data_IF_953915141343
#
_entry.id   IF_953915141343
#
_cell.length_a   1.000
_cell.length_b   1.000
_cell.length_c   1.000
_cell.angle_alpha   90.00
_cell.angle_beta   90.00
_cell.angle_gamma   90.00
#
_symmetry.space_group_name_H-M   'P 1'
#
loop_
_entity.id
_entity.type
_entity.pdbx_description
1 polymer ?
#
# COMPACT_ATOMS: atom_id res chain seq x y z
N UNK A 1 -18.65 10.56 -3.35
CA UNK A 1 -18.67 10.52 -4.89
C UNK A 1 -19.84 10.56 -4.63
N UNK A 2 -20.77 11.63 -4.75
CA UNK A 2 -22.22 11.43 -5.07
C UNK A 2 -22.66 11.60 -6.22
N UNK A 3 -23.47 10.36 -6.27
CA UNK A 3 -24.25 9.78 -7.43
C UNK A 3 -25.60 10.06 -7.75
N UNK A 4 -26.21 11.41 -8.24
CA UNK A 4 -27.80 11.20 -8.51
C UNK A 4 -28.22 10.33 -9.83
N UNK A 5 -29.19 9.35 -10.12
CA UNK A 5 -30.25 8.44 -10.04
C UNK A 5 -30.26 9.18 -12.00
N UNK A 6 -29.61 7.67 -12.72
CA UNK A 6 -30.50 7.79 -13.85
C UNK A 6 -29.56 8.12 -15.47
N UNK A 7 -28.86 7.04 -15.77
CA UNK A 7 -29.19 6.53 -16.93
C UNK A 7 -28.64 5.26 -17.10
N UNK A 8 -29.73 4.24 -18.39
CA UNK A 8 -29.96 3.09 -18.62
C UNK A 8 -29.03 2.61 -19.76
N UNK A 9 -27.96 2.17 -19.30
CA UNK A 9 -26.57 1.71 -20.89
C UNK A 9 -26.31 0.43 -20.57
N UNK A 10 -26.79 -0.71 -21.27
CA UNK A 10 -27.15 -1.89 -21.31
C UNK A 10 -26.02 -3.19 -21.51
N UNK A 11 -26.35 -4.25 -21.25
CA UNK A 11 -25.36 -5.64 -21.03
C UNK A 11 -23.88 -6.00 -21.04
N UNK A 12 -24.08 -5.97 -19.53
CA UNK A 12 -23.12 -7.08 -19.15
C UNK A 12 -22.95 -7.04 -17.13
N UNK A 13 -23.99 -5.99 -17.46
CA UNK A 13 -23.95 -5.84 -15.43
C UNK A 13 -23.98 -7.32 -14.40
N UNK A 14 -23.12 -7.41 -13.72
CA UNK A 14 -23.39 -8.05 -12.57
C UNK A 14 -24.72 -9.03 -11.99
N UNK A 15 -24.57 -9.73 -11.72
CA UNK A 15 -25.80 -10.07 -11.34
C UNK A 15 -25.37 -10.01 -9.52
N UNK A 16 -25.13 -8.24 -9.46
CA UNK A 16 -25.32 -7.92 -8.28
C UNK A 16 -26.98 -7.47 -7.70
N UNK A 17 -27.27 -9.13 -7.37
CA UNK A 17 -28.63 -8.13 -6.93
C UNK A 17 -29.16 -7.53 -6.23
N UNK A 18 -29.78 -6.18 -6.90
CA UNK A 18 -29.81 -5.21 -6.13
C UNK A 18 -29.13 -5.08 -4.85
N UNK A 19 -27.92 -4.49 -5.27
CA UNK A 19 -27.40 -4.01 -4.00
C UNK A 19 -28.51 -2.66 -3.07
N UNK A 20 -29.24 -3.27 -2.44
CA UNK A 20 -29.89 -2.24 -1.67
C UNK A 20 -28.56 -2.13 -0.10
N UNK A 21 -28.03 -1.04 0.09
CA UNK A 21 -27.54 -0.90 0.98
C UNK A 21 -28.10 -1.83 2.48
N UNK A 22 -27.31 -2.50 3.08
CA UNK A 22 -28.13 -3.42 3.70
C UNK A 22 -29.10 -2.19 5.17
N UNK A 23 -30.30 -2.55 5.36
CA UNK A 23 -31.14 -1.43 5.68
C UNK A 23 -30.75 -0.55 7.03
N UNK A 24 -30.66 0.42 7.63
CA UNK A 24 -30.54 1.27 8.52
C UNK A 24 -31.14 1.01 9.47
N UNK A 25 -30.52 -0.22 10.39
CA UNK A 25 -31.19 -0.14 11.45
C UNK A 25 -29.82 -0.36 12.65
N UNK A 26 -29.82 -0.16 13.94
CA UNK A 26 -29.35 0.13 14.61
C UNK A 26 -29.07 -1.21 15.56
N UNK A 27 -28.57 -2.16 15.19
CA UNK A 27 -28.25 -3.62 15.95
C UNK A 27 -27.18 -4.23 15.42
N UNK A 28 -26.68 -4.98 15.68
CA UNK A 28 -24.79 -5.37 15.37
C UNK A 28 -24.69 -5.87 14.23
N UNK A 29 -26.04 -6.70 13.54
CA UNK A 29 -25.82 -7.38 12.90
C UNK A 29 -26.20 -6.55 11.17
N UNK A 30 -26.91 -5.66 11.01
CA UNK A 30 -26.61 -4.76 9.88
C UNK A 30 -25.61 -3.81 9.80
N UNK A 31 -24.97 -3.67 11.36
CA UNK A 31 -23.64 -3.25 11.05
C UNK A 31 -22.04 -3.87 10.45
N UNK A 32 -22.61 -5.07 10.77
CA UNK A 32 -21.87 -6.27 10.14
C UNK A 32 -21.61 -6.62 9.00
N UNK A 33 -23.14 -6.61 8.19
CA UNK A 33 -23.41 -6.58 6.99
C UNK A 33 -23.13 -5.38 6.26
N UNK A 34 -22.91 -4.29 6.69
CA UNK A 34 -22.11 -3.07 5.95
C UNK A 34 -20.59 -3.39 5.82
N UNK A 35 -20.36 -3.23 7.22
CA UNK A 35 -18.69 -3.76 7.03
C UNK A 35 -18.42 -4.56 5.71
N UNK A 36 -18.52 -5.58 5.56
CA UNK A 36 -18.39 -6.42 5.14
C UNK A 36 -18.68 -5.90 3.25
N UNK A 37 -20.27 -5.08 3.42
CA UNK A 37 -20.26 -4.87 1.80
C UNK A 37 -19.20 -4.14 1.66
N UNK A 38 -18.66 -2.89 2.81
CA UNK A 38 -17.81 -1.97 1.77
C UNK A 38 -16.81 -2.57 1.53
N UNK A 39 -16.10 -3.88 2.50
CA UNK A 39 -14.95 -4.34 1.75
C UNK A 39 -15.26 -4.73 0.32
N UNK A 40 -16.54 -5.66 0.08
CA UNK A 40 -16.65 -5.83 -1.19
C UNK A 40 -16.70 -4.59 -2.61
N UNK A 41 -16.95 -3.46 -1.98
CA UNK A 41 -17.12 -2.13 -2.99
C UNK A 41 -15.59 -1.71 -3.00
N UNK A 42 -14.60 -2.32 -1.70
CA UNK A 42 -13.48 -0.93 -1.93
C UNK A 42 -12.41 -2.37 -2.91
N UNK A 43 -13.17 -3.42 -3.35
CA UNK A 43 -12.50 -4.36 -4.24
C UNK A 43 -12.96 -4.50 -5.42
N UNK A 44 -14.56 -4.28 -5.59
CA UNK A 44 -14.90 -4.28 -6.94
C UNK A 44 -13.81 -3.43 -8.31
N UNK A 45 -13.53 -2.18 -7.73
CA UNK A 45 -12.95 -2.05 -9.04
C UNK A 45 -11.86 -2.76 -9.91
N UNK A 46 -11.27 -4.07 -9.28
CA UNK A 46 -10.75 -5.25 -9.72
C UNK A 46 -11.36 -5.51 -11.01
N UNK A 47 -12.65 -5.78 -10.59
CA UNK A 47 -13.70 -6.70 -11.33
C UNK A 47 -14.37 -6.08 -12.60
N UNK A 48 -13.88 -4.60 -12.71
CA UNK A 48 -13.85 -3.40 -14.11
C UNK A 48 -13.03 -2.96 -14.97
N UNK A 49 -11.62 -2.58 -14.06
CA UNK A 49 -10.25 -2.04 -14.61
C UNK A 49 -9.31 -2.94 -14.74
N UNK A 50 -9.11 -4.16 -13.68
CA UNK A 50 -8.57 -5.22 -13.97
C UNK A 50 -7.17 -4.53 -13.28
N UNK A 51 -6.10 -5.18 -12.73
CA UNK A 51 -4.84 -5.04 -12.42
C UNK A 51 -3.75 -5.10 -13.63
N UNK A 52 -2.70 -4.19 -14.19
CA UNK A 52 -2.17 -4.31 -15.04
C UNK A 52 -0.61 -5.44 -14.61
N UNK A 53 -0.12 -4.92 -13.42
CA UNK A 53 0.80 -5.15 -13.31
C UNK A 53 1.28 -5.22 -11.68
N UNK A 54 1.44 -6.06 -10.68
CA UNK A 54 1.66 -6.26 -9.01
C UNK A 54 2.12 -6.03 -8.52
N UNK A 55 4.33 -6.38 -9.78
CA UNK A 55 5.08 -6.18 -9.67
C UNK A 55 5.64 -4.24 -9.99
N UNK A 56 5.00 -3.13 -10.58
CA UNK A 56 4.62 -2.28 -10.94
C UNK A 56 3.43 -1.56 -10.80
N UNK A 57 2.95 -1.27 -10.19
CA UNK A 57 1.70 -0.80 -9.59
C UNK A 57 1.65 0.42 -10.11
N UNK A 58 0.41 0.83 -10.86
CA UNK A 58 0.00 2.21 -11.66
C UNK A 58 -0.92 2.94 -11.56
N UNK A 59 -0.88 2.84 -9.78
CA UNK A 59 -2.08 3.64 -8.84
C UNK A 59 -3.38 3.92 -9.41
N UNK A 60 -3.81 2.96 -10.21
CA UNK A 60 -4.77 2.63 -10.73
C UNK A 60 -6.42 2.33 -9.90
N UNK A 61 -6.06 1.48 -8.60
CA UNK A 61 -7.10 1.29 -7.78
C UNK A 61 -6.62 0.86 -6.24
N UNK A 62 -6.46 2.27 -5.42
CA UNK A 62 -5.51 2.12 -4.75
C UNK A 62 -6.45 1.86 -3.34
N UNK A 63 -7.82 1.74 -3.17
CA UNK A 63 -8.51 0.58 -2.63
C UNK A 63 -8.30 -0.58 -2.42
N UNK A 64 -7.96 -1.07 -3.29
CA UNK A 64 -7.69 -2.58 -3.54
C UNK A 64 -6.39 -2.74 -2.93
N UNK A 65 -5.38 -2.26 -3.40
CA UNK A 65 -4.09 -1.58 -2.98
C UNK A 65 -3.79 -1.69 -1.93
N UNK A 66 -4.81 -1.15 -0.87
CA UNK A 66 -4.08 -1.04 0.60
C UNK A 66 -4.85 -2.49 1.17
N UNK A 67 -5.65 -2.89 0.41
CA UNK A 67 -6.48 -4.39 1.03
C UNK A 67 -5.12 -5.53 0.75
N UNK A 68 -4.53 -5.79 -0.64
CA UNK A 68 -4.06 -6.41 -1.36
C UNK A 68 -2.42 -6.57 -0.95
N UNK A 69 -2.14 -5.50 -0.48
CA UNK A 69 -0.74 -5.32 0.04
C UNK A 69 -0.38 -6.44 0.32
N UNK A 70 0.96 -7.26 0.38
CA UNK A 70 1.32 -8.34 0.76
C UNK A 70 2.28 -8.00 2.38
N UNK A 71 2.80 -7.05 1.81
CA UNK A 71 3.51 -6.39 3.34
C UNK A 71 2.99 -6.26 4.74
N UNK A 72 1.73 -5.42 4.24
CA UNK A 72 0.56 -5.38 4.86
C UNK A 72 0.31 -6.31 6.32
N UNK A 73 1.22 -5.94 7.77
CA UNK A 73 0.44 -7.11 8.89
C UNK A 73 -0.66 -6.66 9.97
N UNK A 74 -0.80 -5.14 9.57
CA UNK A 74 -2.25 -4.74 10.88
C UNK A 74 -3.15 -3.85 9.80
N UNK A 75 -4.14 -3.86 10.28
CA UNK A 75 -5.14 -2.83 9.86
C UNK A 75 -6.09 -2.48 11.05
N UNK A 76 -6.90 -1.28 11.24
CA UNK A 76 -7.74 -1.11 12.11
C UNK A 76 -9.28 -0.14 11.54
N UNK A 77 -10.02 -0.29 11.80
CA UNK A 77 -11.62 0.23 10.72
C UNK A 77 -12.10 1.05 12.01
N UNK A 78 -12.71 2.19 11.29
CA UNK A 78 -13.65 3.13 12.16
C UNK A 78 -14.63 2.66 11.10
N UNK A 79 -16.63 3.00 12.44
CA UNK A 79 -17.38 3.04 11.86
C UNK A 79 -18.45 4.14 12.38
N UNK A 80 -18.77 5.21 11.50
CA UNK A 80 -19.23 6.24 12.18
C UNK A 80 -20.87 6.08 11.59
N UNK A 81 -21.99 5.94 11.84
CA UNK A 81 -23.11 6.03 11.84
C UNK A 81 -23.72 7.27 11.64
N UNK A 82 -24.74 8.04 11.36
CA UNK A 82 -25.48 9.12 11.76
C UNK A 82 -24.74 11.11 11.62
N UNK A 83 -24.02 10.96 9.90
CA UNK A 83 -22.74 11.59 9.78
C UNK A 83 -23.53 13.19 9.06
N UNK A 84 -25.07 13.27 9.94
CA UNK A 84 -25.85 14.33 9.84
C UNK A 84 -27.12 14.38 9.78
N UNK A 85 -28.23 15.19 10.41
CA UNK A 85 -29.21 15.38 11.04
C UNK A 85 -30.08 15.06 9.67
N UNK A 86 -30.52 14.06 10.02
CA UNK A 86 -31.71 13.25 8.66
C UNK A 86 -30.66 12.56 7.14
N UNK A 87 -29.75 12.41 7.72
CA UNK A 87 -28.40 12.08 6.96
C UNK A 87 -28.83 10.24 7.17
N UNK A 88 -28.67 9.29 6.06
CA UNK A 88 -28.73 8.01 6.21
C UNK A 88 -27.55 7.56 5.83
N UNK A 89 -26.22 8.32 6.40
CA UNK A 89 -24.46 8.55 5.67
C UNK A 89 -24.38 7.63 6.74
N UNK A 90 -23.29 6.62 6.30
CA UNK A 90 -22.36 5.68 7.44
C UNK A 90 -20.87 6.03 6.95
N UNK A 91 -20.48 6.62 7.58
CA UNK A 91 -19.08 6.43 7.15
C UNK A 91 -18.18 5.21 7.69
N UNK A 92 -17.77 5.00 6.83
CA UNK A 92 -16.83 3.33 7.39
C UNK A 92 -14.91 3.57 6.62
N UNK A 93 -14.12 3.57 7.62
CA UNK A 93 -12.62 3.65 7.38
C UNK A 93 -11.68 2.47 8.05
N UNK A 94 -11.00 2.33 6.98
CA UNK A 94 -9.76 1.70 7.48
C UNK A 94 -8.28 1.88 7.28
N UNK A 95 -7.88 2.59 8.17
CA UNK A 95 -6.08 2.18 8.19
C UNK A 95 -5.34 1.13 7.79
N UNK A 96 -4.33 1.50 7.40
CA UNK A 96 -3.23 0.06 7.53
C UNK A 96 -1.92 0.87 7.87
N UNK A 97 -1.73 -0.03 8.33
CA UNK A 97 -0.08 -0.21 8.98
C UNK A 97 1.12 0.08 8.21
N UNK A 98 0.96 -0.54 6.67
CA UNK A 98 1.78 0.34 5.60
C UNK A 98 0.77 0.64 4.43
N UNK A 99 1.04 1.61 3.53
CA UNK A 99 0.92 1.51 2.30
C UNK A 99 1.02 0.78 0.93
N UNK A 100 -0.09 0.28 0.44
CA UNK A 100 -0.34 -0.52 -0.72
C UNK A 100 -0.11 0.18 -1.94
N UNK A 101 -0.88 1.34 -1.78
CA UNK A 101 -1.42 2.41 -3.28
C UNK A 101 -0.36 3.32 -3.71
N UNK A 102 1.22 2.24 -3.45
CA UNK A 102 2.61 3.69 -3.50
C UNK A 102 2.89 2.94 -5.54
N UNK A 103 2.87 4.39 -6.43
CA UNK A 103 3.08 4.09 -7.74
C UNK A 103 4.46 3.07 -7.83
N UNK A 104 4.35 2.33 -8.53
CA UNK A 104 6.08 1.55 -8.92
C UNK A 104 6.42 0.75 -8.20
N UNK A 105 5.49 0.82 -6.82
CA UNK A 105 5.68 -0.54 -6.08
C UNK A 105 5.48 -1.65 -6.46
N UNK A 106 5.62 -3.03 -5.68
CA UNK A 106 5.29 -4.46 -5.77
C UNK A 106 4.22 -4.32 -4.52
N UNK A 107 3.28 -5.04 -5.45
CA UNK A 107 2.05 -5.01 -4.50
C UNK A 107 2.14 -6.33 -3.71
N UNK A 108 2.10 -6.94 -4.34
CA UNK A 108 2.61 -8.62 -3.99
C UNK A 108 3.61 -9.72 -4.66
N UNK A 109 4.18 -9.96 -4.12
CA UNK A 109 5.04 -11.64 -4.93
C UNK A 109 4.15 -12.09 -5.36
N UNK A 110 4.52 -12.31 -6.83
CA UNK A 110 3.64 -13.76 -7.52
C UNK A 110 4.44 -14.94 -7.63
N UNK A 111 3.73 -15.69 -7.02
CA UNK A 111 4.14 -17.16 -6.42
C UNK A 111 2.85 -18.11 -6.11
N UNK A 112 3.52 -19.53 -5.51
CA UNK A 112 2.81 -20.13 -4.74
C UNK A 112 2.35 -19.69 -3.59
N UNK A 113 0.60 -20.23 -3.12
CA UNK A 113 0.25 -20.10 -1.77
C UNK A 113 1.09 -21.08 -1.06
N UNK A 114 1.56 -20.52 0.34
CA UNK A 114 2.24 -21.24 1.09
C UNK A 114 1.55 -22.85 1.60
N UNK A 115 2.27 -23.26 1.78
CA UNK A 115 2.36 -25.02 2.82
C UNK A 115 2.73 -25.08 3.82
N UNK A 116 4.38 -24.62 3.89
CA UNK A 116 4.65 -24.84 5.08
C UNK A 116 5.15 -23.46 5.59
N UNK A 117 5.73 -23.30 7.26
CA UNK A 117 5.87 -22.17 7.44
C UNK A 117 7.35 -21.83 6.71
N UNK A 118 8.05 -22.35 6.30
CA UNK A 118 9.35 -21.90 5.32
C UNK A 118 9.30 -21.26 3.93
N UNK A 119 7.68 -21.48 3.58
CA UNK A 119 7.49 -20.97 2.60
C UNK A 119 6.72 -19.06 2.85
N UNK A 120 7.09 -18.81 3.89
CA UNK A 120 6.34 -17.36 4.81
C UNK A 120 8.03 -16.80 5.02
N UNK A 121 8.41 -16.11 3.31
CA UNK A 121 9.93 -15.59 4.06
C UNK A 121 9.93 -13.86 3.88
N UNK A 122 8.41 -13.45 3.81
CA UNK A 122 8.30 -11.80 3.83
C UNK A 122 9.16 -11.68 5.34
N UNK A 123 7.99 -12.40 6.50
CA UNK A 123 8.61 -11.36 7.68
C UNK A 123 9.46 -13.39 8.20
N UNK A 124 10.72 -12.76 9.14
CA UNK A 124 11.51 -14.31 9.90
C UNK A 124 10.16 -14.18 10.89
N UNK A 125 10.61 -15.85 11.05
CA UNK A 125 9.73 -16.68 12.11
C UNK A 125 7.84 -16.69 11.47
N UNK A 126 7.59 -16.60 10.13
CA UNK A 126 6.25 -16.23 9.99
C UNK A 126 5.74 -18.28 10.21
N UNK A 127 4.69 -18.57 10.30
CA UNK A 127 3.86 -19.92 10.51
C UNK A 127 3.04 -19.66 9.08
N UNK A 128 2.63 -20.70 8.37
CA UNK A 128 2.11 -21.08 6.96
C UNK A 128 0.54 -21.46 7.77
N UNK A 129 -0.90 -20.89 8.03
CA UNK A 129 -1.89 -20.97 8.35
C UNK A 129 -2.10 -21.99 6.56
N UNK A 130 -2.42 -23.22 6.80
CA UNK A 130 -3.01 -24.14 6.30
C UNK A 130 -4.44 -24.21 5.43
N UNK A 131 -5.39 -23.69 6.50
CA UNK A 131 -6.31 -23.34 6.01
C UNK A 131 -6.88 -22.64 5.17
N UNK A 132 -6.07 -20.98 5.37
CA UNK A 132 -6.31 -20.16 4.80
C UNK A 132 -5.04 -19.81 3.52
N UNK A 133 -4.17 -20.66 3.83
CA UNK A 133 -2.71 -20.57 2.69
C UNK A 133 -2.22 -19.18 3.11
N UNK A 134 -2.33 -18.88 4.42
CA UNK A 134 -2.02 -16.50 4.56
C UNK A 134 -0.61 -17.14 5.51
N UNK A 135 0.49 -16.09 5.02
CA UNK A 135 1.68 -16.34 6.18
C UNK A 135 0.89 -15.11 7.62
N UNK A 136 1.02 -15.97 8.64
CA UNK A 136 1.06 -15.54 9.69
C UNK A 136 2.25 -14.83 10.95
N UNK A 137 2.62 -13.69 10.85
CA UNK A 137 3.32 -13.46 11.68
C UNK A 137 2.45 -12.57 13.23
N UNK A 138 3.50 -12.89 14.21
CA UNK A 138 3.30 -13.05 15.26
C UNK A 138 4.13 -11.71 16.35
N UNK A 139 5.19 -11.76 15.79
CA UNK A 139 6.26 -10.28 15.98
C UNK A 139 5.98 -9.01 16.38
N UNK A 140 6.63 -8.03 16.48
CA UNK A 140 5.60 -6.73 16.22
C UNK A 140 6.42 -6.57 15.11
N UNK A 141 5.36 -5.96 14.44
CA UNK A 141 5.66 -5.35 12.64
C UNK A 141 7.06 -4.47 12.85
N UNK A 142 8.15 -4.67 12.12
CA UNK A 142 9.06 -3.56 12.38
C UNK A 142 8.36 -1.87 11.76
N UNK A 143 8.97 -0.87 12.17
CA UNK A 143 8.53 0.23 12.01
C UNK A 143 8.85 0.21 10.54
N UNK A 144 8.29 1.56 10.27
CA UNK A 144 8.67 1.62 8.72
C UNK A 144 10.16 1.85 8.20
N UNK A 145 11.08 1.17 8.31
CA UNK A 145 12.19 1.74 8.45
C UNK A 145 13.41 0.49 9.14
N UNK A 146 12.64 -0.42 10.17
CA UNK A 146 12.82 -1.33 10.27
C UNK A 146 14.04 -2.27 11.24
N UNK A 147 14.56 -0.45 11.78
CA UNK A 147 16.00 -1.24 12.55
C UNK A 147 15.95 -0.38 13.87
N UNK A 148 16.62 -0.82 14.82
CA UNK A 148 17.40 -0.02 15.84
C UNK A 148 17.44 1.57 15.56
N UNK A 149 17.16 2.32 16.45
CA UNK A 149 17.51 3.82 16.19
C UNK A 149 19.08 3.73 16.88
N UNK A 150 19.85 3.50 16.25
CA UNK A 150 21.22 3.46 17.35
C UNK A 150 21.87 4.74 17.24
N UNK A 151 21.88 5.24 15.72
CA UNK A 151 22.87 6.52 15.23
C UNK A 151 22.01 7.83 15.38
N UNK A 152 21.04 7.98 15.37
CA UNK A 152 19.85 9.17 15.80
C UNK A 152 18.83 8.56 16.74
N UNK A 153 19.11 8.35 17.85
CA UNK A 153 18.51 7.77 19.19
C UNK A 153 17.44 8.68 19.42
N UNK A 154 18.34 10.38 19.55
CA UNK A 154 16.53 11.61 19.54
C UNK A 154 15.51 11.68 18.77
N UNK A 155 16.06 10.97 17.52
CA UNK A 155 14.65 11.05 16.43
C UNK A 155 14.12 10.27 16.64
N UNK A 156 12.44 10.22 16.69
CA UNK A 156 11.56 9.05 16.50
C UNK A 156 11.23 8.56 14.94
N UNK A 157 10.91 7.59 14.62
CA UNK A 157 10.06 7.12 13.03
C UNK A 157 11.32 6.78 12.14
N UNK A 158 12.44 6.88 12.84
CA UNK A 158 13.42 6.22 11.32
C UNK A 158 14.71 5.58 12.06
N UNK A 159 14.54 4.02 11.94
CA UNK A 159 15.50 2.99 12.01
C UNK A 159 17.29 3.28 11.24
N UNK A 160 18.18 2.66 11.50
CA UNK A 160 19.05 2.84 11.31
C UNK A 160 19.61 2.06 9.74
N UNK A 161 19.00 1.01 9.30
CA UNK A 161 18.86 0.11 8.16
C UNK A 161 17.84 0.98 7.46
N UNK A 162 17.27 2.06 7.85
CA UNK A 162 16.60 3.00 6.55
C UNK A 162 17.41 4.31 6.52
N UNK A 163 17.99 4.44 7.37
CA UNK A 163 19.12 5.76 7.26
C UNK A 163 20.25 5.13 5.96
N UNK A 164 20.68 3.90 5.90
CA UNK A 164 21.39 3.28 5.45
C UNK A 164 21.02 3.41 3.83
N UNK A 165 19.87 2.91 3.50
CA UNK A 165 19.67 2.35 2.61
C UNK A 165 18.99 3.63 1.99
N UNK A 166 18.84 4.87 2.18
CA UNK A 166 18.37 5.75 1.22
C UNK A 166 19.54 6.74 1.04
N UNK A 167 20.42 6.47 2.02
CA UNK A 167 21.91 7.08 1.45
C UNK A 167 22.81 6.26 0.86
N UNK A 168 22.52 4.81 0.89
CA UNK A 168 22.82 3.86 -0.09
C UNK A 168 22.11 4.33 -1.89
N UNK A 169 21.14 4.60 -1.99
CA UNK A 169 20.22 4.80 -2.78
C UNK A 169 20.45 6.28 -3.51
N UNK A 170 20.75 7.41 -2.57
CA UNK A 170 20.84 8.40 -3.29
C UNK A 170 22.06 7.89 -3.57
N UNK A 171 23.25 7.76 -3.50
CA UNK A 171 24.81 7.40 -3.72
C UNK A 171 24.86 6.78 -5.09
N UNK A 172 24.03 5.83 -4.83
CA UNK A 172 23.89 4.92 -6.23
C UNK A 172 23.46 5.72 -7.65
N UNK A 173 22.51 6.54 -6.80
CA UNK A 173 22.04 7.31 -8.52
C UNK A 173 22.64 8.82 -8.84
N UNK A 174 23.79 9.10 -7.79
CA UNK A 174 24.53 10.00 -7.88
C UNK A 174 25.27 9.69 -8.46
N UNK A 175 26.32 8.47 -8.45
CA UNK A 175 27.22 7.24 -9.42
C UNK A 175 26.53 7.37 -10.55
N UNK A 176 25.32 6.96 -11.17
CA UNK A 176 24.97 6.63 -12.10
C UNK A 176 24.80 8.17 -13.21
N UNK A 177 24.85 9.09 -12.72
CA UNK A 177 24.40 10.24 -12.75
C UNK A 177 25.46 11.16 -12.93
N UNK A 178 26.85 10.60 -12.61
CA UNK A 178 28.28 11.57 -12.51
C UNK A 178 29.42 10.02 -13.93
N UNK A 179 28.66 8.96 -14.18
CA UNK A 179 29.06 8.23 -15.50
C UNK A 179 28.69 8.05 -16.87
N UNK A 180 27.35 9.40 -16.60
CA UNK A 180 26.57 9.39 -18.08
C UNK A 180 25.33 7.82 -18.31
N UNK A 181 25.23 7.44 -17.21
CA UNK A 181 24.78 6.08 -17.29
C UNK A 181 22.75 6.69 -16.48
N UNK A 182 22.57 7.57 -17.05
CA UNK A 182 21.13 8.25 -16.74
C UNK A 182 20.35 8.59 -18.15
N UNK A 183 19.40 8.24 -18.20
CA UNK A 183 18.41 8.61 -19.65
C UNK A 183 17.56 10.37 -19.78
N UNK A 184 18.10 10.87 -20.54
CA UNK A 184 17.35 11.76 -20.13
C UNK A 184 15.79 12.06 -20.64
N UNK A 185 14.87 11.52 -20.13
CA UNK A 185 13.34 11.53 -20.33
C UNK A 185 13.33 10.20 -21.02
N UNK A 186 12.16 10.39 -21.46
CA UNK A 186 11.56 9.12 -22.48
C UNK A 186 11.89 9.26 -24.14
N UNK A 187 11.92 10.38 -24.47
CA UNK A 187 12.19 10.55 -25.88
C UNK A 187 13.73 9.64 -26.70
N UNK A 188 13.17 8.65 -27.42
CA UNK A 188 14.37 7.98 -27.99
C UNK A 188 15.67 8.82 -28.35
N UNK A 189 15.42 9.55 -28.94
CA UNK A 189 16.36 11.05 -29.29
C UNK A 189 17.25 11.67 -28.40
N UNK A 190 16.92 11.36 -27.15
CA UNK A 190 17.61 12.23 -25.81
C UNK A 190 18.52 11.43 -25.71
N UNK A 191 19.70 12.32 -25.83
CA UNK A 191 20.65 11.27 -24.88
C UNK A 191 21.04 11.48 -23.30
N UNK A 192 21.94 10.62 -22.93
CA UNK A 192 21.74 10.40 -21.36
C UNK A 192 22.16 11.66 -20.97
N UNK A 193 22.15 11.85 -19.43
CA UNK A 193 22.99 13.29 -19.00
C UNK A 193 24.61 13.34 -18.61
N UNK A 194 24.84 14.19 -18.78
CA UNK A 194 26.01 14.47 -18.71
C UNK A 194 26.91 14.27 -17.94
N UNK A 195 27.97 13.67 -18.06
CA UNK A 195 28.58 13.21 -16.69
C UNK A 195 29.52 14.46 -16.12
N UNK A 196 29.83 13.72 -14.34
CA UNK A 196 29.86 14.89 -13.72
C UNK A 196 31.34 14.88 -13.16
N UNK A 197 32.22 16.16 -13.23
CA UNK A 197 33.78 15.23 -12.75
C UNK A 197 33.68 15.61 -11.42
N UNK A 198 32.70 16.70 -10.75
CA UNK A 198 32.54 16.58 -9.47
C UNK A 198 31.80 16.45 -8.27
N UNK A 199 31.26 14.86 -8.39
CA UNK A 199 29.99 14.56 -7.60
C UNK A 199 30.36 13.85 -6.33
N UNK A 200 29.86 15.32 -5.25
CA UNK A 200 30.92 14.16 -3.72
C UNK A 200 29.52 13.06 -3.71
N UNK A 201 30.52 12.23 -2.65
CA UNK A 201 29.78 11.24 -2.30
C UNK A 201 29.05 11.61 -0.96
N UNK A 202 27.57 11.32 -0.27
CA UNK A 202 26.94 11.84 0.51
C UNK A 202 27.54 11.33 1.20
N UNK A 203 27.70 11.72 2.86
CA UNK A 203 27.98 10.92 4.34
C UNK A 203 26.87 11.16 5.09
N UNK A 204 26.39 10.59 5.68
CA UNK A 204 25.65 10.58 7.30
C UNK A 204 25.68 11.94 8.16
N UNK A 205 24.89 12.46 8.03
CA UNK A 205 24.88 14.06 9.15
C UNK A 205 24.15 13.34 10.07
N UNK A 206 24.47 13.74 11.42
CA UNK A 206 23.33 13.12 12.67
C UNK A 206 23.05 14.23 13.16
N UNK A 207 23.37 15.72 12.78
CA UNK A 207 22.99 17.16 13.74
C UNK A 207 21.66 17.14 12.92
N UNK A 208 21.29 17.05 11.29
CA UNK A 208 20.11 17.93 11.12
C UNK A 208 18.54 17.22 11.29
N UNK A 209 17.62 17.72 12.51
CA UNK A 209 16.64 17.66 12.66
C UNK A 209 15.44 18.24 11.12
N UNK A 210 15.76 17.29 10.58
CA UNK A 210 14.83 17.12 9.70
C UNK A 210 13.97 16.22 9.78
N UNK A 211 12.68 16.10 9.84
CA UNK A 211 11.24 15.51 10.01
C UNK A 211 11.28 15.04 11.36
N UNK A 212 10.89 16.54 12.43
CA UNK A 212 9.77 16.12 12.95
C UNK A 212 8.36 16.20 12.08
#
# INVERSE_FOLDING_TARGET
>A
MLLKRGVQLQKYALKLDQARMPPLGNNNQEKNDRLIFATEIWASPLTYYGLKNVSDYDNSLPTFANMANGKTLRFGCGYKGDCGPNQDIVHISCIYNLIGGYPHSVLYETGKMCKKDTDCTTYPNSKCDKTNHLCVFKGTPPPPGGSPNTMCSNNKGMGDAARKAILNAHNKRRSRLARGHIRNGKKATNKNLPTASFMPKMVRHLRYYILS
#
